data_IF_896084292724
#
_entry.id   IF_896084292724
#
_cell.length_a   1.000
_cell.length_b   1.000
_cell.length_c   1.000
_cell.angle_alpha   90.00
_cell.angle_beta   90.00
_cell.angle_gamma   90.00
#
_symmetry.space_group_name_H-M   'P 1'
#
loop_
_entity.id
_entity.type
_entity.pdbx_description
1 polymer ?
#
# COMPACT_ATOMS: atom_id res chain seq x y z
N UNK A 1 -4.29 1.30 13.99
CA UNK A 1 -4.28 1.72 13.32
C UNK A 1 -2.68 0.71 12.46
N UNK A 2 -1.91 0.91 12.97
CA UNK A 2 -0.35 -0.47 13.02
C UNK A 2 -1.17 -1.41 13.36
N UNK A 3 -1.84 -1.87 13.89
CA UNK A 3 -1.99 -3.54 14.94
C UNK A 3 -2.63 -3.78 13.42
N UNK A 4 -4.48 -3.07 12.39
CA UNK A 4 -5.10 -3.58 11.94
C UNK A 4 -4.19 -3.57 10.70
N UNK A 5 -3.00 -2.43 10.51
CA UNK A 5 -2.23 -2.78 9.23
C UNK A 5 -1.66 -3.82 9.05
N UNK A 6 -0.62 -4.11 10.11
CA UNK A 6 -0.18 -5.18 10.16
C UNK A 6 -1.20 -6.64 9.53
N UNK A 7 -2.58 -6.81 10.22
CA UNK A 7 -3.45 -7.70 10.18
C UNK A 7 -3.75 -8.24 8.82
N UNK A 8 -4.13 -7.17 8.50
CA UNK A 8 -4.48 -6.69 6.62
C UNK A 8 -2.86 -7.26 6.32
N UNK A 9 -2.02 -7.01 6.07
CA UNK A 9 -0.87 -7.06 5.45
C UNK A 9 -0.51 -8.46 5.57
N UNK A 10 -0.37 -8.94 6.74
CA UNK A 10 0.08 -10.58 7.05
C UNK A 10 -0.73 -11.56 6.77
N UNK A 11 -2.26 -11.17 6.44
CA UNK A 11 -3.66 -11.98 6.43
C UNK A 11 -3.89 -12.20 5.25
N UNK A 12 -4.09 -11.21 4.23
CA UNK A 12 -4.42 -10.59 2.74
C UNK A 12 -3.56 -10.26 1.93
N UNK A 13 -2.85 -9.27 2.25
CA UNK A 13 -2.06 -8.73 1.01
C UNK A 13 -0.98 -9.75 1.42
N UNK A 14 0.15 -9.98 1.86
CA UNK A 14 1.11 -10.95 1.68
C UNK A 14 1.20 -12.34 1.39
N UNK A 15 0.32 -12.86 1.31
CA UNK A 15 -0.47 -14.06 0.87
C UNK A 15 -0.61 -13.79 -0.63
N UNK A 16 -1.25 -13.14 -1.38
CA UNK A 16 -1.88 -12.76 -2.63
C UNK A 16 -0.68 -12.07 -3.29
N UNK A 17 0.14 -11.11 -2.82
CA UNK A 17 1.12 -10.36 -3.80
C UNK A 17 2.28 -10.43 -3.36
N UNK A 18 2.92 -11.09 -2.56
CA UNK A 18 4.20 -11.72 -1.94
C UNK A 18 4.18 -12.98 -2.82
N UNK A 19 4.84 -13.44 -3.90
CA UNK A 19 4.60 -14.75 -4.28
C UNK A 19 6.33 -15.17 -4.41
N UNK A 20 7.00 -16.54 -4.14
CA UNK A 20 7.95 -17.02 -3.92
C UNK A 20 8.30 -17.09 -5.43
N UNK A 21 7.55 -17.45 -6.56
CA UNK A 21 7.98 -17.96 -7.88
C UNK A 21 7.84 -16.98 -8.51
N UNK A 22 8.36 -15.63 -9.09
CA UNK A 22 8.70 -14.86 -9.89
C UNK A 22 9.81 -15.28 -10.61
N UNK A 23 9.53 -16.53 -11.16
CA UNK A 23 10.66 -17.29 -12.06
C UNK A 23 10.97 -16.75 -13.08
N UNK A 24 10.44 -15.73 -13.33
CA UNK A 24 10.47 -14.69 -14.71
C UNK A 24 11.13 -13.70 -14.01
N UNK A 25 12.30 -13.19 -13.91
CA UNK A 25 12.69 -11.81 -13.56
C UNK A 25 13.28 -11.13 -14.66
N UNK A 26 12.07 -10.55 -15.05
CA UNK A 26 11.89 -9.64 -16.89
C UNK A 26 11.34 -8.63 -16.00
N UNK A 27 10.44 -8.29 -15.06
CA UNK A 27 9.56 -7.18 -14.64
C UNK A 27 9.94 -6.95 -12.46
N UNK A 28 9.51 -6.12 -12.67
CA UNK A 28 9.57 -5.95 -11.38
C UNK A 28 8.24 -6.29 -10.36
N UNK A 29 8.72 -7.18 -9.16
CA UNK A 29 7.43 -7.75 -8.12
C UNK A 29 7.55 -7.39 -7.17
N UNK A 30 6.94 -7.62 -6.17
CA UNK A 30 6.86 -7.23 -5.20
C UNK A 30 7.44 -8.35 -3.56
N UNK A 31 8.27 -7.56 -2.83
CA UNK A 31 8.63 -8.72 -2.36
C UNK A 31 8.49 -8.08 -0.51
N UNK A 32 8.21 -7.24 -0.18
CA UNK A 32 7.26 -7.34 1.07
C UNK A 32 6.18 -6.23 0.47
N UNK A 33 5.44 -5.73 2.00
CA UNK A 33 4.25 -5.09 1.91
C UNK A 33 4.15 -5.11 3.53
N UNK A 34 4.04 -3.26 3.81
CA UNK A 34 4.40 -2.96 4.84
C UNK A 34 3.74 -1.38 5.22
N UNK A 35 3.06 -1.27 6.87
CA UNK A 35 2.60 0.38 6.89
C UNK A 35 3.98 1.17 7.50
N UNK A 36 3.82 2.59 7.29
CA UNK A 36 4.48 3.54 7.71
C UNK A 36 3.78 4.82 8.71
N UNK A 37 3.91 5.19 9.14
CA UNK A 37 3.78 6.72 9.19
C UNK A 37 4.37 8.31 8.64
N UNK A 38 4.43 8.93 7.99
CA UNK A 38 4.88 9.85 7.26
C UNK A 38 4.32 11.13 7.66
N UNK A 39 5.01 12.05 8.11
CA UNK A 39 4.52 13.62 8.54
C UNK A 39 2.91 13.90 8.62
N UNK A 40 2.82 12.91 9.78
CA UNK A 40 1.44 12.96 10.32
C UNK A 40 0.32 12.08 9.56
N UNK A 41 1.00 11.28 8.08
CA UNK A 41 -0.22 10.42 7.73
C UNK A 41 0.24 8.49 7.23
N UNK A 42 -0.50 8.22 7.45
CA UNK A 42 -0.19 6.65 7.59
C UNK A 42 -0.41 5.85 6.16
N UNK A 43 0.80 5.37 5.65
CA UNK A 43 0.61 4.69 4.55
C UNK A 43 0.91 3.24 4.50
N UNK A 44 0.51 2.46 3.76
CA UNK A 44 0.72 1.10 3.16
C UNK A 44 1.66 1.28 1.89
N UNK A 45 2.98 0.49 2.29
CA UNK A 45 3.58 0.47 1.06
C UNK A 45 4.01 -0.67 0.45
N UNK A 46 4.47 -0.82 -0.60
CA UNK A 46 4.79 -2.07 -1.67
C UNK A 46 6.20 -1.77 -1.57
N UNK A 47 7.30 -2.90 -1.69
CA UNK A 47 9.03 -2.73 -1.73
C UNK A 47 9.11 -3.43 -3.18
N UNK A 48 9.42 -2.87 -3.86
CA UNK A 48 9.68 -3.90 -5.59
C UNK A 48 10.73 -4.14 -5.55
N UNK A 49 11.45 -5.44 -5.79
CA UNK A 49 12.44 -5.62 -6.53
C UNK A 49 12.75 -5.21 -8.07
N UNK A 50 13.24 -4.39 -8.25
CA UNK A 50 14.03 -4.41 -9.94
C UNK A 50 15.14 -5.56 -10.34
N UNK A 51 14.64 -6.94 -10.82
CA UNK A 51 15.66 -7.90 -11.41
C UNK A 51 16.60 -7.08 -12.61
N UNK A 52 15.92 -6.25 -13.39
CA UNK A 52 17.06 -6.00 -14.38
C UNK A 52 18.54 -5.39 -13.88
N UNK A 53 19.68 -5.79 -14.68
CA UNK A 53 20.86 -4.99 -14.48
C UNK A 53 21.19 -3.81 -15.00
N UNK A 54 20.30 -3.16 -15.66
CA UNK A 54 19.84 -1.42 -16.12
C UNK A 54 19.42 -0.68 -14.84
N UNK A 55 18.50 -1.41 -14.22
CA UNK A 55 17.69 -1.22 -13.03
C UNK A 55 18.90 0.07 -12.54
N UNK A 56 18.26 1.85 -11.77
CA UNK A 56 19.42 2.62 -11.40
C UNK A 56 19.09 2.10 -9.74
N UNK A 57 18.49 1.16 -9.23
CA UNK A 57 18.52 0.72 -7.97
C UNK A 57 17.40 -0.61 -8.05
N UNK A 58 18.18 -1.41 -6.97
CA UNK A 58 17.99 -2.80 -7.04
C UNK A 58 16.34 -2.82 -6.43
N UNK A 59 16.12 -1.92 -5.70
CA UNK A 59 14.75 -1.78 -4.83
C UNK A 59 14.00 -0.65 -5.16
N UNK A 60 12.52 -0.32 -4.52
CA UNK A 60 11.79 0.78 -4.36
C UNK A 60 10.69 1.21 -3.72
N UNK A 61 10.18 1.58 -3.17
CA UNK A 61 8.89 1.66 -2.76
C UNK A 61 7.90 2.38 -3.59
N UNK A 62 6.53 1.76 -3.43
CA UNK A 62 5.83 2.68 -3.82
C UNK A 62 4.17 2.39 -2.72
N UNK A 63 3.86 3.94 -2.73
CA UNK A 63 2.56 3.48 -1.76
C UNK A 63 1.58 3.45 -2.47
N UNK A 64 0.64 2.93 -2.09
CA UNK A 64 -0.76 2.60 -2.79
C UNK A 64 -1.59 3.35 -2.13
N UNK A 65 -2.02 3.12 -0.54
CA UNK A 65 -2.73 3.56 0.56
C UNK A 65 -2.61 5.01 1.42
N UNK A 66 -3.03 5.57 1.48
CA UNK A 66 -2.95 7.01 2.36
C UNK A 66 -4.01 7.13 3.08
N UNK A 67 -3.87 7.25 4.60
CA UNK A 67 -4.85 7.38 5.56
C UNK A 67 -4.55 8.75 6.14
N UNK A 68 -5.66 9.59 6.09
CA UNK A 68 -5.39 11.28 7.42
C UNK A 68 -6.39 11.30 7.63
N UNK A 69 -6.01 11.17 9.40
CA UNK A 69 -6.91 11.65 10.06
C UNK A 69 -6.96 13.12 10.28
N UNK A 70 -8.43 13.49 10.19
CA UNK A 70 -9.44 14.35 10.46
C UNK A 70 -9.82 14.96 11.64
N UNK A 71 -10.45 14.01 12.12
CA UNK A 71 -10.74 14.05 13.49
C UNK A 71 -10.89 12.99 14.41
N UNK A 72 -10.79 12.88 15.71
CA UNK A 72 -10.56 11.48 16.17
C UNK A 72 -11.20 10.28 15.54
N UNK A 73 -12.59 10.45 14.98
CA UNK A 73 -13.09 8.88 14.41
C UNK A 73 -13.32 9.17 13.17
N UNK A 74 -12.98 10.05 12.51
CA UNK A 74 -12.99 10.77 10.79
C UNK A 74 -11.49 10.65 10.38
N UNK A 75 -11.71 10.21 9.23
CA UNK A 75 -10.28 10.07 8.61
C UNK A 75 -10.65 9.84 6.68
N UNK A 76 -9.90 10.58 5.88
CA UNK A 76 -9.96 10.22 4.85
C UNK A 76 -8.74 9.65 4.00
N UNK A 77 -9.11 8.59 3.19
CA UNK A 77 -8.32 7.49 2.58
C UNK A 77 -8.54 8.02 1.08
N UNK A 78 -6.91 7.95 0.60
CA UNK A 78 -6.60 8.45 -0.51
C UNK A 78 -5.70 6.76 -1.38
N UNK A 79 -5.81 7.11 -2.58
CA UNK A 79 -4.70 5.85 -3.50
C UNK A 79 -4.03 7.11 -3.91
N UNK A 80 -3.15 6.61 -4.83
CA UNK A 80 -1.77 7.06 -5.48
C UNK A 80 -2.33 6.54 -7.13
N UNK A 81 -2.44 7.73 -7.31
CA UNK A 81 -2.20 7.79 -9.09
C UNK A 81 -1.09 7.30 -10.06
N UNK A 82 -0.84 6.92 -10.80
CA UNK A 82 0.26 6.37 -11.82
C UNK A 82 1.11 7.72 -11.82
N UNK A 83 -0.04 8.82 -11.85
CA UNK A 83 0.88 10.18 -12.37
C UNK A 83 1.47 10.93 -10.58
N UNK A 84 1.69 10.15 -9.92
CA UNK A 84 2.37 10.89 -8.58
C UNK A 84 1.07 11.28 -7.84
N UNK A 85 -0.14 11.42 -8.30
CA UNK A 85 -1.01 12.49 -7.45
C UNK A 85 -1.40 10.94 -6.16
N UNK A 86 -2.10 12.02 -5.41
CA UNK A 86 -2.66 11.09 -3.98
C UNK A 86 -3.93 11.83 -4.29
N UNK A 87 -5.51 10.72 -5.08
CA UNK A 87 -6.99 11.05 -4.97
C UNK A 87 -7.60 10.56 -4.55
N UNK A 88 -8.16 11.66 -3.47
CA UNK A 88 -9.02 10.92 -1.87
C UNK A 88 -10.24 9.95 -2.75
N UNK A 89 -10.60 8.86 -2.28
CA UNK A 89 -11.98 8.53 -2.64
C UNK A 89 -12.95 8.38 -1.72
N UNK A 90 -12.56 8.60 -0.21
CA UNK A 90 -13.12 7.92 0.91
C UNK A 90 -12.76 9.39 2.22
N UNK A 91 -13.60 10.30 1.82
CA UNK A 91 -13.59 11.66 3.00
C UNK A 91 -14.57 10.95 4.44
N UNK A 92 -14.18 11.52 5.05
CA UNK A 92 -14.84 11.25 6.40
C UNK A 92 -15.02 9.84 7.01
N UNK A 93 -14.75 9.15 6.53
CA UNK A 93 -15.21 7.82 7.35
C UNK A 93 -14.48 7.49 8.23
N UNK A 94 -15.20 6.25 8.91
CA UNK A 94 -13.99 5.77 10.14
C UNK A 94 -12.78 4.46 9.62
N UNK A 95 -12.02 4.29 10.70
CA UNK A 95 -10.58 3.83 10.71
C UNK A 95 -11.19 2.36 9.90
N UNK A 96 -12.15 1.39 10.87
CA UNK A 96 -12.96 0.30 9.95
C UNK A 96 -13.11 0.46 8.70
N UNK A 97 -13.57 1.55 8.34
CA UNK A 97 -14.23 1.77 6.93
C UNK A 97 -12.78 1.80 6.11
N UNK A 98 -11.89 2.36 6.44
CA UNK A 98 -10.48 2.23 5.64
C UNK A 98 -10.39 1.49 5.19
N UNK A 99 -9.92 0.32 6.20
CA UNK A 99 -9.12 -0.78 6.28
C UNK A 99 -10.19 -1.82 5.15
N UNK A 100 -11.29 -1.65 5.64
CA UNK A 100 -11.92 -2.66 4.56
C UNK A 100 -12.61 -2.09 3.36
N UNK A 101 -11.85 -1.09 2.80
CA UNK A 101 -12.26 -0.13 1.35
C UNK A 101 -10.48 -0.71 1.11
N UNK A 102 -9.21 -0.36 1.54
CA UNK A 102 -7.97 -1.04 1.42
C UNK A 102 -8.32 -2.75 1.05
N UNK A 103 -8.85 -3.46 1.50
CA UNK A 103 -9.36 -4.83 1.14
C UNK A 103 -9.77 -5.16 0.04
N UNK A 104 -10.55 -4.29 -0.14
CA UNK A 104 -11.92 -4.74 -1.15
C UNK A 104 -11.67 -3.54 -2.48
N UNK A 105 -11.61 -2.36 -2.37
CA UNK A 105 -11.92 -1.80 -3.66
C UNK A 105 -10.60 -1.82 -4.51
N UNK A 106 -10.39 -2.17 -6.03
CA UNK A 106 -9.01 -2.34 -6.56
C UNK A 106 -8.45 -1.10 -6.24
N UNK A 107 -9.08 -0.18 -5.99
CA UNK A 107 -7.85 1.56 -6.20
C UNK A 107 -6.74 1.50 -5.21
N UNK A 108 -7.18 0.19 -4.57
CA UNK A 108 -5.65 0.16 -2.98
C UNK A 108 -4.74 -1.05 -3.77
N UNK A 109 -4.93 -1.91 -4.69
CA UNK A 109 -3.98 -3.13 -5.25
C UNK A 109 -2.84 -2.82 -4.97
N UNK A 110 -1.54 -3.30 -4.36
CA UNK A 110 -0.39 -2.84 -4.42
C UNK A 110 0.39 -2.97 -5.66
#
# INVERSE_FOLDING_TARGET
MSKMANELIDKKLKPEYVKESNVHKEFNYIVDLYSKWVSGRFYLCAKYRCPSERAISEFFESKFARIEVVSPDNFNLSYMRYTGQWIELYPNITIEECFLNIETDPWFQP
#
